data_IF_800061815217
#
_entry.id   IF_800061815217
#
_cell.length_a   1.000
_cell.length_b   1.000
_cell.length_c   1.000
_cell.angle_alpha   90.00
_cell.angle_beta   90.00
_cell.angle_gamma   90.00
#
_symmetry.space_group_name_H-M   'P 1'
#
loop_
_entity.id
_entity.type
_entity.pdbx_description
1 polymer ?
#
# COMPACT_ATOMS: atom_id res chain seq x y z
N UNK A 1 3.50 -13.21 -9.59
CA UNK A 1 4.30 -12.69 -10.63
C UNK A 1 4.74 -11.08 -10.20
N UNK A 2 3.35 -9.97 -10.13
CA UNK A 2 2.96 -8.81 -9.67
C UNK A 2 4.03 -8.75 -8.33
N UNK A 3 4.09 -9.37 -7.45
CA UNK A 3 4.71 -9.46 -5.75
C UNK A 3 6.51 -9.29 -6.42
N UNK A 4 6.73 -10.36 -6.82
CA UNK A 4 8.07 -10.81 -7.44
C UNK A 4 8.63 -9.58 -8.14
N UNK A 5 7.94 -8.81 -8.99
CA UNK A 5 8.26 -7.84 -10.20
C UNK A 5 8.77 -6.73 -9.30
N UNK A 6 7.57 -5.98 -8.24
CA UNK A 6 7.99 -4.90 -7.26
C UNK A 6 9.25 -5.27 -6.47
N UNK A 7 9.42 -6.39 -6.26
CA UNK A 7 11.03 -6.63 -5.09
C UNK A 7 12.26 -6.55 -6.15
N UNK A 8 12.15 -7.11 -7.54
CA UNK A 8 13.05 -6.80 -8.20
C UNK A 8 13.18 -5.26 -8.71
N UNK A 9 12.11 -4.47 -8.59
CA UNK A 9 12.16 -3.60 -8.93
C UNK A 9 12.81 -2.38 -7.80
N UNK A 10 12.57 -2.95 -7.09
CA UNK A 10 12.90 -1.95 -5.64
C UNK A 10 14.62 -2.47 -5.51
N UNK A 11 15.28 -3.74 -5.87
CA UNK A 11 16.34 -4.35 -5.77
C UNK A 11 17.13 -3.52 -7.10
N UNK A 12 16.60 -3.49 -8.16
CA UNK A 12 17.04 -2.63 -9.27
C UNK A 12 17.47 -0.84 -9.29
N UNK A 13 16.19 -0.10 -8.59
CA UNK A 13 16.05 1.16 -8.16
C UNK A 13 17.56 1.31 -7.03
N UNK A 14 17.47 0.38 -5.65
CA UNK A 14 18.64 0.69 -5.07
C UNK A 14 20.03 0.72 -5.75
N UNK A 15 19.87 -0.57 -6.78
CA UNK A 15 21.43 -0.08 -7.59
C UNK A 15 21.62 0.62 -8.45
N UNK A 16 20.44 1.23 -9.01
CA UNK A 16 20.93 2.31 -9.50
C UNK A 16 21.13 3.34 -8.90
N UNK A 17 20.60 3.61 -7.61
CA UNK A 17 20.83 4.57 -6.71
C UNK A 17 22.28 4.60 -6.25
N UNK A 18 22.91 3.59 -6.19
CA UNK A 18 24.32 3.41 -5.56
C UNK A 18 25.03 3.77 -6.57
N UNK A 19 24.58 3.58 -7.92
CA UNK A 19 25.35 4.34 -8.97
C UNK A 19 25.01 5.56 -9.47
N UNK A 20 24.36 6.41 -8.74
CA UNK A 20 24.67 7.38 -8.86
C UNK A 20 23.47 8.06 -9.92
N UNK A 21 22.37 7.04 -10.51
CA UNK A 21 21.57 7.28 -11.68
C UNK A 21 20.21 7.72 -11.13
N UNK A 22 19.96 7.27 -9.80
CA UNK A 22 18.84 8.30 -9.05
C UNK A 22 18.47 8.73 -8.05
N UNK A 23 18.04 9.14 -7.61
CA UNK A 23 17.80 10.54 -5.99
C UNK A 23 17.29 10.19 -5.21
N UNK A 24 16.37 9.52 -5.00
CA UNK A 24 15.83 8.94 -3.78
C UNK A 24 15.03 7.46 -3.93
N UNK A 25 14.70 6.62 -2.56
CA UNK A 25 14.20 5.19 -2.98
C UNK A 25 13.29 4.82 -1.76
N UNK A 26 12.27 4.84 -1.60
CA UNK A 26 11.66 3.92 -0.77
C UNK A 26 10.96 2.73 -1.08
N UNK A 27 11.48 1.63 -0.75
CA UNK A 27 11.16 0.04 -1.30
C UNK A 27 9.46 -0.38 -0.55
N UNK A 28 8.77 -0.80 -0.89
CA UNK A 28 7.96 -1.55 -0.39
C UNK A 28 7.84 -3.19 0.08
N UNK A 29 9.31 -3.63 0.06
CA UNK A 29 9.57 -5.11 0.42
C UNK A 29 9.23 -5.42 1.84
N UNK A 30 8.01 -6.41 1.83
CA UNK A 30 7.73 -7.01 2.80
C UNK A 30 6.30 -6.16 3.03
N UNK A 31 5.61 -5.65 2.52
CA UNK A 31 3.98 -4.79 1.98
C UNK A 31 3.45 -5.44 0.38
N UNK A 32 4.28 -6.23 0.00
CA UNK A 32 3.72 -6.65 -1.40
C UNK A 32 2.81 -7.65 -1.45
N UNK A 33 2.17 -8.38 -0.43
CA UNK A 33 1.39 -9.41 -0.39
C UNK A 33 -0.39 -8.34 -0.39
N UNK A 34 -0.13 -7.76 0.70
CA UNK A 34 -1.51 -6.72 0.87
C UNK A 34 -1.75 -6.09 0.06
N UNK A 35 -0.73 -5.02 -0.67
CA UNK A 35 -0.66 -3.99 -1.69
C UNK A 35 -1.66 -5.51 -3.06
N UNK A 36 -0.91 -5.86 -3.34
CA UNK A 36 -1.73 -7.22 -4.50
C UNK A 36 -2.64 -7.15 -4.53
N UNK A 37 -2.96 -8.13 -3.01
CA UNK A 37 -4.33 -8.39 -2.51
C UNK A 37 -5.44 -7.33 -2.85
N UNK A 38 -5.50 -6.13 -2.77
CA UNK A 38 -6.02 -4.96 -2.88
C UNK A 38 -6.12 -4.68 -4.41
N UNK A 39 -5.46 -5.03 -5.18
CA UNK A 39 -5.56 -4.68 -6.46
C UNK A 39 -6.88 -5.60 -7.42
N UNK A 40 -6.96 -7.39 -6.90
CA UNK A 40 -7.76 -7.65 -7.43
C UNK A 40 -9.47 -7.65 -6.94
N UNK A 41 -9.30 -6.19 -6.21
CA UNK A 41 -10.47 -5.69 -5.48
C UNK A 41 -11.19 -4.34 -6.34
N UNK A 42 -10.07 -3.55 -6.19
CA UNK A 42 -10.09 -2.25 -6.53
C UNK A 42 -9.94 -2.64 -8.07
N UNK A 43 -11.14 -1.91 -9.02
CA UNK A 43 -11.16 -1.48 -10.78
C UNK A 43 -10.55 -0.40 -11.45
N UNK A 44 -9.35 -1.08 -11.59
CA UNK A 44 -8.44 0.02 -12.05
C UNK A 44 -9.44 0.96 -13.72
N UNK A 45 -8.62 2.19 -13.34
CA UNK A 45 -9.39 3.27 -14.68
C UNK A 45 -10.90 3.26 -14.04
N UNK A 46 -12.22 2.72 -12.66
CA UNK A 46 -12.93 3.13 -12.67
C UNK A 46 -13.18 4.02 -11.06
N UNK A 47 -12.15 2.83 -9.75
CA UNK A 47 -12.22 2.88 -8.86
C UNK A 47 -11.00 3.97 -8.30
N UNK A 48 -11.40 5.12 -7.78
CA UNK A 48 -10.23 5.91 -7.21
C UNK A 48 -9.24 5.55 -6.03
N UNK A 49 -8.06 5.92 -6.31
CA UNK A 49 -7.10 5.61 -5.80
C UNK A 49 -5.82 6.67 -5.09
N UNK A 50 -6.13 7.21 -3.95
CA UNK A 50 -5.24 7.80 -3.13
C UNK A 50 -3.99 7.10 -2.47
N UNK A 51 -3.19 6.47 -3.08
CA UNK A 51 -2.04 5.88 -2.54
C UNK A 51 -0.77 6.63 -1.57
N UNK A 52 0.23 6.02 -0.85
CA UNK A 52 0.81 6.56 -0.17
C UNK A 52 2.41 6.13 -0.88
N UNK A 53 3.17 6.63 -0.74
CA UNK A 53 4.93 6.47 -1.45
C UNK A 53 5.44 5.11 -1.72
N UNK A 54 4.85 3.96 -0.35
CA UNK A 54 5.15 3.11 -0.10
C UNK A 54 4.12 2.12 -1.21
N UNK A 55 3.41 2.06 -1.59
CA UNK A 55 2.17 1.52 -2.39
C UNK A 55 3.04 1.19 -3.54
N UNK A 56 3.70 0.84 -4.24
CA UNK A 56 4.61 0.43 -5.27
C UNK A 56 3.97 -0.80 -5.77
N UNK A 57 4.19 -1.51 -5.11
CA UNK A 57 3.33 -3.35 -5.38
C UNK A 57 1.83 -2.68 -5.86
N UNK A 58 1.06 -1.89 -5.20
CA UNK A 58 -0.42 -1.40 -5.36
C UNK A 58 -0.58 -0.77 -6.91
N UNK A 59 0.21 0.34 -6.83
CA UNK A 59 0.07 0.82 -8.31
C UNK A 59 0.77 0.02 -9.28
N UNK A 60 1.55 -1.01 -9.63
CA UNK A 60 2.18 -1.93 -10.56
C UNK A 60 0.73 -2.98 -10.95
N UNK A 61 -0.10 -3.09 -9.72
CA UNK A 61 -0.84 -4.12 -9.91
C UNK A 61 -2.35 -3.37 -10.25
N UNK A 62 -2.34 -2.22 -10.26
CA UNK A 62 -3.44 -1.16 -11.11
C UNK A 62 -3.10 -0.94 -12.73
N UNK A 63 -1.55 -0.94 -12.82
CA UNK A 63 -0.89 -1.16 -14.07
C UNK A 63 -0.30 0.00 -14.26
N UNK A 64 0.47 0.89 -13.51
CA UNK A 64 1.59 1.57 -13.50
C UNK A 64 3.30 0.96 -13.40
N UNK A 65 3.11 0.37 -14.17
CA UNK A 65 4.16 -0.55 -15.01
C UNK A 65 5.38 -0.24 -14.98
N UNK A 66 6.46 -1.54 -15.07
CA UNK A 66 7.69 -1.18 -14.32
C UNK A 66 8.84 -0.03 -15.18
N UNK A 67 8.23 -0.02 -16.82
CA UNK A 67 8.96 1.44 -17.20
C UNK A 67 8.66 2.81 -16.48
N UNK A 68 6.98 2.86 -16.18
CA UNK A 68 7.05 3.98 -15.68
C UNK A 68 7.60 4.16 -14.31
N UNK A 69 7.77 3.30 -13.34
CA UNK A 69 7.75 3.20 -12.28
C UNK A 69 9.39 3.83 -12.32
N UNK A 70 10.42 3.22 -12.95
CA UNK A 70 11.43 3.67 -13.31
C UNK A 70 12.23 5.07 -14.41
N UNK A 71 11.05 5.55 -14.95
CA UNK A 71 10.90 7.06 -15.41
C UNK A 71 11.17 7.88 -14.39
N UNK A 72 9.69 7.35 -13.37
CA UNK A 72 9.33 8.26 -12.15
C UNK A 72 10.83 8.34 -11.38
N UNK A 73 11.39 7.44 -11.04
CA UNK A 73 12.72 6.78 -10.30
C UNK A 73 13.87 7.62 -10.73
N UNK A 74 14.15 7.69 -12.28
CA UNK A 74 15.56 8.11 -13.28
C UNK A 74 14.81 10.00 -13.08
N UNK A 75 13.75 10.56 -13.30
CA UNK A 75 13.56 11.90 -12.91
C UNK A 75 13.08 12.03 -14.58
N UNK A 76 12.82 10.97 -15.35
CA UNK A 76 12.73 11.79 -16.54
C UNK A 76 11.32 12.51 -17.08
N UNK A 77 11.65 12.92 -18.52
CA UNK A 77 10.27 13.92 -18.95
C UNK A 77 9.16 13.00 -19.69
N UNK A 78 9.44 11.54 -19.46
CA UNK A 78 8.67 10.96 -19.86
C UNK A 78 7.85 10.19 -18.65
N UNK A 79 7.83 10.19 -17.52
CA UNK A 79 7.28 10.04 -16.39
C UNK A 79 5.86 10.06 -16.67
N UNK A 80 4.95 9.28 -16.27
CA UNK A 80 2.92 9.89 -16.35
C UNK A 80 3.05 10.18 -14.81
N UNK A 81 3.53 10.52 -13.92
CA UNK A 81 3.49 11.09 -12.76
C UNK A 81 3.17 12.76 -12.18
N UNK A 82 4.83 12.79 -13.16
CA UNK A 82 4.96 13.87 -12.95
C UNK A 82 5.89 14.81 -14.27
N UNK A 83 6.43 14.09 -14.91
CA UNK A 83 7.03 14.59 -15.96
C UNK A 83 8.97 14.62 -15.31
N UNK A 84 8.79 14.01 -14.22
CA UNK A 84 10.44 14.01 -13.34
C UNK A 84 10.09 15.24 -12.56
N UNK A 85 9.61 15.99 -12.45
CA UNK A 85 9.24 17.22 -11.77
C UNK A 85 8.90 16.85 -10.11
N UNK A 86 8.61 15.72 -9.65
CA UNK A 86 7.94 14.89 -7.92
C UNK A 86 9.09 14.45 -7.54
N UNK A 87 9.83 14.10 -6.42
CA UNK A 87 10.07 13.06 -5.72
C UNK A 87 9.60 11.82 -6.10
N UNK A 88 10.78 10.93 -6.62
CA UNK A 88 10.11 9.25 -7.07
C UNK A 88 9.61 9.09 -5.80
N UNK A 89 8.63 8.02 -5.87
CA UNK A 89 7.20 7.43 -5.43
C UNK A 89 5.97 8.28 -4.85
N UNK A 90 5.75 9.55 -5.76
CA UNK A 90 4.66 10.43 -5.63
C UNK A 90 3.90 9.60 -6.96
N UNK A 91 3.06 8.83 -6.78
CA UNK A 91 2.24 8.26 -7.66
C UNK A 91 1.26 8.97 -8.56
N UNK A 92 1.18 8.91 -9.80
CA UNK A 92 -0.26 9.54 -10.26
C UNK A 92 -0.84 9.15 -11.74
N UNK A 93 -1.74 8.69 -12.16
CA UNK A 93 -1.81 8.25 -13.67
C UNK A 93 -3.47 8.50 -13.86
N UNK A 94 -3.94 9.46 -14.41
CA UNK A 94 -4.99 9.59 -14.86
C UNK A 94 -6.26 8.63 -15.57
N UNK A 95 -5.65 7.59 -16.23
CA UNK A 95 -6.35 6.49 -16.95
C UNK A 95 -6.30 5.23 -16.03
N UNK A 96 -5.98 5.67 -15.09
CA UNK A 96 -5.87 4.52 -13.83
C UNK A 96 -6.52 4.92 -12.84
N UNK A 97 -7.12 6.25 -12.68
CA UNK A 97 -7.76 6.86 -11.25
C UNK A 97 -6.40 7.39 -10.25
N UNK A 98 -5.26 7.12 -10.13
CA UNK A 98 -4.60 7.60 -9.21
C UNK A 98 -4.13 8.77 -9.45
N UNK A 99 -4.35 9.45 -8.31
CA UNK A 99 -4.60 10.81 -7.70
C UNK A 99 -3.17 11.00 -7.36
N UNK A 100 -2.53 12.20 -7.52
CA UNK A 100 -1.30 12.74 -7.37
C UNK A 100 -1.08 12.90 -5.77
N UNK A 101 -0.50 12.79 -5.06
CA UNK A 101 -0.27 12.49 -3.62
C UNK A 101 0.54 13.53 -3.50
N UNK A 102 0.63 14.20 -2.17
CA UNK A 102 1.10 14.96 -1.50
C UNK A 102 2.06 14.30 -0.95
N UNK A 103 3.25 14.84 -0.56
CA UNK A 103 4.86 14.45 0.25
C UNK A 103 4.43 14.39 1.91
N UNK A 104 3.70 15.53 2.11
CA UNK A 104 2.78 15.68 3.61
C UNK A 104 1.83 14.58 3.73
N UNK A 105 2.25 13.08 4.45
CA UNK A 105 1.71 12.09 4.76
C UNK A 105 0.41 12.47 5.48
N UNK A 106 -1.13 11.98 4.92
CA UNK A 106 -2.14 11.99 6.06
C UNK A 106 -3.20 12.95 4.79
N UNK A 107 -2.65 14.34 4.50
CA UNK A 107 -3.40 15.00 3.43
C UNK A 107 -4.40 14.06 2.30
N UNK A 108 -3.88 12.70 2.01
CA UNK A 108 -4.82 12.75 0.89
C UNK A 108 -6.14 11.95 1.83
N UNK A 109 -6.09 11.64 2.89
CA UNK A 109 -7.50 11.05 3.68
C UNK A 109 -8.85 12.30 3.17
N UNK A 110 -8.79 13.56 3.64
CA UNK A 110 -9.47 14.32 3.42
C UNK A 110 -9.81 14.18 2.01
N UNK A 111 -9.16 14.30 0.72
CA UNK A 111 -9.10 14.45 -0.50
C UNK A 111 -10.03 12.87 -0.83
N UNK A 112 -9.67 11.91 -0.34
CA UNK A 112 -10.17 10.48 -0.49
C UNK A 112 -12.00 10.86 -0.52
N UNK A 113 -12.24 11.25 1.35
CA UNK A 113 -13.30 10.97 1.25
C UNK A 113 -14.12 12.36 0.56
N UNK A 114 -13.63 13.48 0.45
CA UNK A 114 -14.14 14.61 -0.90
C UNK A 114 -14.80 13.65 -2.24
N UNK A 115 -13.96 13.36 -3.15
CA UNK A 115 -14.03 12.18 -4.18
C UNK A 115 -15.05 10.99 -3.72
N UNK A 116 -14.83 10.60 -2.58
CA UNK A 116 -16.23 9.25 -2.48
C UNK A 116 -17.38 9.64 -2.11
N UNK A 117 -17.61 11.20 -1.61
CA UNK A 117 -18.98 12.07 -1.30
C UNK A 117 -19.36 12.61 -2.76
N UNK A 118 -18.26 12.93 -3.67
CA UNK A 118 -18.59 13.31 -5.11
C UNK A 118 -19.45 11.95 -5.57
N UNK A 119 -19.08 11.01 -5.86
CA UNK A 119 -19.19 9.60 -6.32
C UNK A 119 -20.70 9.27 -5.96
N UNK A 120 -20.85 9.46 -4.21
CA UNK A 120 -21.83 9.26 -3.70
C UNK A 120 -23.40 10.06 -4.02
N UNK A 121 -23.12 11.32 -4.34
CA UNK A 121 -24.06 12.44 -4.92
C UNK A 121 -24.61 11.88 -6.38
N UNK A 122 -23.20 11.29 -7.07
CA UNK A 122 -23.87 10.89 -8.67
C UNK A 122 -24.55 9.69 -8.69
N UNK A 123 -24.90 8.98 -7.66
CA UNK A 123 -25.10 7.69 -7.40
C UNK A 123 -24.35 6.53 -8.04
N UNK A 124 -23.23 6.39 -8.14
CA UNK A 124 -22.47 5.94 -8.86
C UNK A 124 -21.85 4.49 -7.80
N UNK A 125 -21.70 3.42 -8.07
CA UNK A 125 -20.87 2.43 -7.41
C UNK A 125 -19.53 2.31 -7.32
N UNK A 126 -18.88 3.59 -7.77
CA UNK A 126 -17.33 3.73 -7.62
C UNK A 126 -16.96 3.70 -6.30
N UNK A 127 -15.71 3.43 -5.64
CA UNK A 127 -15.02 2.98 -4.14
C UNK A 127 -14.38 3.82 -4.31
N UNK A 128 -13.62 4.54 -3.22
CA UNK A 128 -12.13 5.20 -2.97
C UNK A 128 -11.46 4.08 -2.16
N UNK A 129 -10.11 3.81 -2.40
CA UNK A 129 -9.15 3.44 -1.69
C UNK A 129 -8.03 4.74 -1.17
N UNK A 130 -8.02 4.56 0.03
CA UNK A 130 -6.64 5.64 0.13
C UNK A 130 -6.01 4.53 1.15
N UNK A 131 -4.58 5.07 0.94
CA UNK A 131 -3.73 4.00 2.22
C UNK A 131 -2.57 4.76 2.81
N UNK A 132 -2.14 4.44 4.00
CA UNK A 132 -0.82 5.12 4.58
C UNK A 132 0.15 4.00 5.74
N UNK A 133 1.14 4.42 5.89
CA UNK A 133 1.73 3.80 7.22
C UNK A 133 0.64 3.62 8.55
N UNK A 134 1.06 3.36 9.81
CA UNK A 134 0.68 3.52 10.52
C UNK A 134 0.55 5.32 11.56
N UNK A 135 1.92 5.22 11.24
CA UNK A 135 2.18 6.34 11.83
C UNK A 135 1.74 7.47 10.88
N UNK A 136 0.94 7.53 9.72
CA UNK A 136 0.55 8.49 9.28
C UNK A 136 -1.12 8.64 10.27
N UNK A 137 -1.57 7.66 10.80
CA UNK A 137 -2.82 7.45 11.96
C UNK A 137 -2.53 8.26 13.14
N UNK A 138 -1.68 9.21 13.21
CA UNK A 138 -1.66 10.31 13.96
C UNK A 138 -1.99 11.87 13.68
N UNK A 139 -1.90 11.75 12.28
CA UNK A 139 -2.50 13.21 12.17
C UNK A 139 -4.22 13.59 11.96
N UNK A 140 -4.08 15.28 12.55
CA UNK A 140 -5.82 15.05 12.58
C UNK A 140 -6.58 14.84 11.01
N UNK A 141 -6.04 14.89 10.10
CA UNK A 141 -6.86 14.57 8.78
C UNK A 141 -7.34 13.10 8.86
N UNK A 142 -6.42 12.27 9.38
CA UNK A 142 -7.26 10.91 9.41
C UNK A 142 -8.71 10.62 10.32
N UNK A 143 -8.50 11.28 11.65
CA UNK A 143 -9.75 11.31 12.78
C UNK A 143 -10.70 12.19 11.96
N UNK A 144 -10.50 13.15 11.08
CA UNK A 144 -11.95 13.96 11.01
C UNK A 144 -12.37 13.13 9.44
N UNK A 145 -11.32 12.73 8.38
CA UNK A 145 -11.68 11.75 7.32
C UNK A 145 -12.64 10.96 7.82
N UNK A 146 -12.50 9.91 9.03
CA UNK A 146 -13.09 8.74 9.44
C UNK A 146 -14.06 9.10 10.07
N UNK A 147 -14.30 10.43 10.72
CA UNK A 147 -15.60 11.07 11.19
C UNK A 147 -16.69 11.16 9.81
N UNK A 148 -16.54 12.09 9.48
CA UNK A 148 -17.05 12.37 7.97
C UNK A 148 -17.59 11.46 6.84
N UNK A 149 -16.57 10.32 6.89
CA UNK A 149 -16.79 9.11 6.20
C UNK A 149 -18.20 8.11 6.41
N UNK A 150 -17.81 8.07 7.78
CA UNK A 150 -18.64 7.40 8.48
C UNK A 150 -20.24 7.90 8.69
N UNK A 151 -20.29 9.43 9.34
CA UNK A 151 -21.63 9.89 9.20
C UNK A 151 -22.59 9.89 7.87
N UNK A 152 -21.53 10.20 6.70
CA UNK A 152 -22.09 10.20 5.53
C UNK A 152 -22.26 8.82 4.63
N UNK A 153 -21.57 7.75 5.50
CA UNK A 153 -21.56 6.31 4.84
C UNK A 153 -20.87 6.41 3.46
N UNK A 154 -19.83 7.07 3.12
CA UNK A 154 -19.06 7.38 2.25
C UNK A 154 -18.53 5.55 1.44
N UNK A 155 -18.40 5.58 0.79
CA UNK A 155 -17.69 4.47 -0.42
C UNK A 155 -15.92 4.12 -0.11
N UNK A 156 -15.60 4.89 0.70
CA UNK A 156 -13.89 4.71 1.11
C UNK A 156 -13.81 3.41 1.95
N UNK A 157 -12.17 3.11 1.51
CA UNK A 157 -11.75 2.13 1.76
C UNK A 157 -10.39 2.54 2.15
N UNK A 158 -10.08 2.63 3.86
CA UNK A 158 -8.70 3.25 4.19
C UNK A 158 -7.59 1.93 4.59
N UNK A 159 -6.71 1.86 4.20
CA UNK A 159 -5.78 0.61 4.15
C UNK A 159 -4.74 0.91 4.86
N UNK A 160 -4.73 0.68 5.97
CA UNK A 160 -3.23 1.06 6.93
C UNK A 160 -2.19 -0.20 6.90
N UNK A 161 -1.07 0.49 6.43
CA UNK A 161 -0.02 -0.96 6.56
C UNK A 161 0.62 -0.87 7.84
N UNK A 162 0.42 -1.51 8.80
CA UNK A 162 0.87 -1.53 9.90
C UNK A 162 2.43 -1.91 9.92
N UNK A 163 3.79 -1.89 9.76
CA UNK A 163 5.02 -2.21 9.73
C UNK A 163 5.78 -1.82 11.08
N UNK A 164 5.25 -1.23 12.21
CA UNK A 164 4.88 -0.97 13.42
C UNK A 164 6.22 0.21 13.72
N UNK A 165 6.80 1.29 12.25
CA UNK A 165 7.66 1.87 12.57
C UNK A 165 6.69 3.20 11.66
N UNK A 166 7.29 3.94 12.06
CA UNK A 166 7.06 5.55 11.57
C UNK A 166 8.51 6.08 11.93
N UNK A 167 9.51 6.13 10.69
CA UNK A 167 10.50 5.97 10.48
C UNK A 167 11.37 5.20 11.31
N UNK A 168 11.56 5.76 12.28
CA UNK A 168 12.76 5.05 13.55
C UNK A 168 11.67 5.06 14.96
N UNK A 169 10.74 5.63 14.86
CA UNK A 169 9.60 5.70 15.73
C UNK A 169 9.03 4.71 15.97
N UNK A 170 8.74 3.53 16.77
CA UNK A 170 7.99 2.67 17.09
C UNK A 170 6.52 3.07 17.43
N UNK A 171 5.83 2.17 17.08
CA UNK A 171 4.38 2.74 16.86
C UNK A 171 3.66 2.72 18.56
N UNK A 172 4.47 2.00 19.72
CA UNK A 172 4.29 2.22 21.14
C UNK A 172 4.16 3.57 21.43
N UNK A 173 5.41 4.42 21.07
CA UNK A 173 5.97 5.53 21.71
C UNK A 173 4.40 6.87 20.74
N UNK A 174 3.85 6.11 19.48
CA UNK A 174 3.31 7.03 19.12
C UNK A 174 1.35 6.81 19.51
N UNK A 175 0.91 5.84 19.04
CA UNK A 175 -0.63 5.22 19.21
C UNK A 175 -0.85 4.97 20.40
N UNK A 176 -1.80 5.29 21.35
CA UNK A 176 -2.45 4.56 22.11
C UNK A 176 -3.18 3.71 21.90
N UNK A 177 -2.41 2.30 22.01
CA UNK A 177 -3.26 1.28 21.96
C UNK A 177 -2.54 0.66 20.21
N UNK A 178 -3.78 0.19 19.76
CA UNK A 178 -3.80 -0.05 18.32
C UNK A 178 -4.50 1.09 17.30
N UNK A 179 -3.83 1.21 16.13
CA UNK A 179 -5.13 1.92 15.17
C UNK A 179 -6.35 0.96 14.91
N UNK A 180 -6.25 0.02 14.93
CA UNK A 180 -7.68 -1.27 14.96
C UNK A 180 -8.35 -0.58 16.30
N UNK A 181 -8.10 -0.46 17.54
CA UNK A 181 -8.67 -0.07 18.73
C UNK A 181 -8.70 1.17 18.23
N UNK A 182 -8.09 2.09 18.07
CA UNK A 182 -8.30 3.88 18.04
C UNK A 182 -9.48 3.87 16.80
N UNK A 183 -9.48 3.35 16.05
CA UNK A 183 -11.14 3.65 15.31
C UNK A 183 -12.56 2.58 15.73
N UNK A 184 -12.16 2.29 16.91
CA UNK A 184 -13.43 1.50 17.34
C UNK A 184 -15.00 2.19 17.28
N UNK A 185 -14.67 3.61 17.79
CA UNK A 185 -15.88 4.09 18.13
C UNK A 185 -16.53 4.88 17.31
N UNK A 186 -16.25 5.05 16.03
CA UNK A 186 -16.96 5.45 14.62
C UNK A 186 -18.11 4.64 14.47
N UNK A 187 -19.13 5.01 13.99
CA UNK A 187 -20.68 4.88 14.02
C UNK A 187 -20.34 4.53 12.48
N UNK A 188 -21.15 3.47 11.96
CA UNK A 188 -21.24 2.48 10.65
C UNK A 188 -19.71 2.38 9.80
N UNK A 189 -18.59 2.08 10.58
CA UNK A 189 -17.12 2.40 9.97
C UNK A 189 -16.92 0.84 10.23
N UNK A 190 -17.08 -0.18 9.14
CA UNK A 190 -16.70 -1.23 9.50
C UNK A 190 -15.02 -1.89 9.76
N UNK A 191 -14.41 -2.51 10.56
CA UNK A 191 -13.24 -2.14 10.68
C UNK A 191 -12.21 -4.06 10.43
N UNK A 192 -11.02 -4.50 9.80
CA UNK A 192 -10.46 -5.42 9.64
C UNK A 192 -9.23 -5.75 10.13
N UNK A 193 -8.77 -6.89 10.68
CA UNK A 193 -7.52 -7.02 11.19
C UNK A 193 -7.25 -7.70 10.52
N UNK A 194 -5.48 -7.80 9.47
CA UNK A 194 -5.28 -8.91 9.60
C UNK A 194 -3.91 -9.08 9.34
N UNK A 195 -3.64 -10.39 9.19
CA UNK A 195 -1.92 -10.19 8.34
C UNK A 195 -1.55 -10.13 7.01
N UNK A 196 -1.35 -9.06 7.06
CA UNK A 196 -1.06 -8.44 5.96
C UNK A 196 0.29 -9.38 4.97
N UNK A 197 0.69 -9.73 5.55
CA UNK A 197 1.88 -10.87 4.51
C UNK A 197 1.11 -12.18 4.12
N UNK A 198 -0.01 -12.24 4.28
CA UNK A 198 -1.54 -13.23 3.58
C UNK A 198 -1.69 -12.56 2.41
N UNK A 199 -1.54 -12.81 1.51
CA UNK A 199 -2.47 -12.67 0.09
C UNK A 199 -3.99 -12.92 0.52
N UNK A 200 -4.19 -13.83 0.63
CA UNK A 200 -5.74 -14.60 0.95
C UNK A 200 -6.92 -13.99 2.00
N UNK A 201 -5.90 -14.14 3.42
CA UNK A 201 -6.46 -13.18 4.10
C UNK A 201 -6.68 -11.62 4.10
N UNK A 202 -6.08 -11.20 3.66
CA UNK A 202 -6.20 -9.58 2.96
C UNK A 202 -7.22 -9.52 2.25
N UNK A 203 -6.80 -10.59 1.10
CA UNK A 203 -8.05 -10.29 -0.25
C UNK A 203 -9.36 -10.26 0.34
N UNK A 204 -9.69 -11.71 1.26
CA UNK A 204 -10.80 -11.47 1.65
C UNK A 204 -11.29 -10.44 2.54
N UNK A 205 -10.50 -9.89 3.40
CA UNK A 205 -11.01 -8.52 3.89
C UNK A 205 -11.21 -6.89 2.48
N UNK A 206 -10.29 -7.21 1.74
CA UNK A 206 -11.12 -6.04 1.14
C UNK A 206 -11.95 -6.34 -0.08
N UNK A 207 -12.38 -7.88 -0.22
CA UNK A 207 -13.92 -7.75 -0.97
C UNK A 207 -14.68 -7.83 -0.11
N UNK A 208 -14.54 -7.96 1.38
CA UNK A 208 -15.46 -7.70 2.42
C UNK A 208 -15.93 -6.18 2.48
N UNK A 209 -14.67 -5.27 2.26
CA UNK A 209 -14.93 -3.84 2.14
C UNK A 209 -15.48 -3.35 1.25
N UNK A 210 -15.00 -3.85 0.07
CA UNK A 210 -15.60 -3.01 -1.25
C UNK A 210 -16.95 -3.49 -1.62
N UNK A 211 -17.71 -4.70 -1.81
CA UNK A 211 -19.36 -4.92 -0.89
C UNK A 211 -19.49 -4.15 -0.58
N UNK A 212 -19.54 -3.53 0.68
CA UNK A 212 -19.81 -3.32 1.85
C UNK A 212 -19.65 -1.64 1.19
N UNK A 213 -19.03 -0.82 1.08
CA UNK A 213 -18.92 0.59 0.10
C UNK A 213 -19.72 0.54 -1.08
N UNK A 214 -19.69 -0.72 -2.16
CA UNK A 214 -20.71 -0.54 -3.00
C UNK A 214 -22.22 -0.71 -2.89
N UNK A 215 -22.29 -0.75 -1.87
CA UNK A 215 -23.78 -1.06 -1.01
C UNK A 215 -23.99 -0.31 -0.48
N UNK A 216 -23.31 1.01 -0.06
CA UNK A 216 -23.49 2.18 0.44
C UNK A 216 -23.76 2.05 1.95
N UNK A 217 -22.81 1.10 2.69
CA UNK A 217 -23.27 0.68 4.21
C UNK A 217 -22.04 1.75 4.62
N UNK A 218 -21.32 2.43 4.16
CA UNK A 218 -20.57 3.18 4.35
C UNK A 218 -18.99 2.67 4.76
N UNK A 219 -18.20 3.13 5.22
CA UNK A 219 -16.74 3.02 5.25
C UNK A 219 -16.13 2.25 5.60
N UNK A 220 -14.99 1.16 5.30
CA UNK A 220 -13.90 0.52 6.04
C UNK A 220 -12.23 0.70 6.21
N UNK A 221 -11.98 0.53 7.28
CA UNK A 221 -10.49 0.31 7.44
C UNK A 221 -10.04 -1.35 7.94
N UNK A 222 -9.04 -1.52 7.27
CA UNK A 222 -8.51 -2.36 6.95
C UNK A 222 -6.74 -2.08 7.37
N UNK A 223 -6.97 -3.02 8.88
CA UNK A 223 -4.83 -2.91 9.06
C UNK A 223 -4.71 -4.50 8.54
N UNK A 224 -3.68 -3.77 7.94
CA UNK A 224 -2.93 -5.01 7.60
C UNK A 224 -1.11 -4.80 8.20
N UNK A 225 -1.54 -5.94 9.68
CA UNK A 225 0.17 -6.54 9.89
C UNK A 225 1.23 -6.86 9.27
N UNK A 226 1.62 -5.90 8.38
CA UNK A 226 2.98 -5.91 7.39
C UNK A 226 4.30 -6.26 8.20
N UNK A 227 5.23 -6.59 7.12
CA UNK A 227 6.84 -6.23 7.85
C UNK A 227 7.63 -5.61 6.81
N UNK A 228 8.58 -4.81 7.51
CA UNK A 228 9.09 -3.66 6.76
C UNK A 228 10.64 -4.73 6.37
N UNK A 229 10.99 -4.87 5.60
CA UNK A 229 12.02 -6.02 5.07
C UNK A 229 13.60 -4.83 4.62
N UNK A 230 13.37 -3.27 4.50
CA UNK A 230 14.22 -3.00 3.83
C UNK A 230 14.44 -1.64 4.78
N UNK A 231 15.01 -0.60 4.85
CA UNK A 231 15.26 0.48 5.80
C UNK A 231 14.32 1.49 5.49
N UNK A 232 13.83 2.35 6.04
CA UNK A 232 12.34 3.31 5.55
C UNK A 232 12.49 3.69 4.08
N UNK A 233 13.86 4.38 3.44
CA UNK A 233 14.37 5.01 3.07
C UNK A 233 15.85 4.95 2.69
N UNK A 234 16.31 5.18 1.34
CA UNK A 234 17.56 5.52 1.10
C UNK A 234 18.57 5.95 1.68
N UNK A 235 17.78 6.47 3.07
CA UNK A 235 18.93 7.62 3.59
C UNK A 235 18.90 6.87 4.68
N UNK A 236 18.10 5.96 5.38
CA UNK A 236 18.03 5.54 6.07
C UNK A 236 18.73 4.19 6.79
N UNK A 237 19.24 4.46 8.24
CA UNK A 237 19.92 3.08 8.79
C UNK A 237 19.17 2.31 9.93
N UNK A 238 18.08 1.31 9.28
CA UNK A 238 17.20 0.84 10.29
C UNK A 238 18.14 -0.17 11.75
N UNK A 239 19.18 -0.34 11.40
CA UNK A 239 20.09 -1.28 12.29
C UNK A 239 20.44 -0.34 13.47
N UNK A 240 20.15 1.06 13.28
CA UNK A 240 20.47 1.74 14.33
C UNK A 240 19.42 2.37 15.56
N UNK A 241 18.13 1.68 15.31
CA UNK A 241 16.66 1.58 15.99
C UNK A 241 16.02 0.07 16.06
N UNK A 242 16.27 -0.79 15.23
CA UNK A 242 16.23 -2.28 15.06
C UNK A 242 17.17 -3.12 15.62
N UNK A 243 16.95 -3.69 16.42
CA UNK A 243 17.48 -5.10 16.85
C UNK A 243 17.94 -5.97 15.85
N UNK A 244 18.85 -6.68 15.76
CA UNK A 244 19.16 -7.88 14.74
C UNK A 244 18.01 -8.61 14.79
N UNK A 245 17.44 -9.54 16.44
CA UNK A 245 16.48 -10.16 16.10
C UNK A 245 14.99 -10.08 15.70
N UNK A 246 14.67 -8.50 15.73
CA UNK A 246 13.65 -7.95 15.12
C UNK A 246 13.87 -8.20 13.14
N UNK A 247 14.83 -7.72 13.49
CA UNK A 247 15.02 -8.21 11.19
C UNK A 247 14.88 -9.29 10.79
N UNK A 248 15.91 -10.35 11.79
CA UNK A 248 15.60 -11.65 11.41
C UNK A 248 14.33 -12.10 11.63
N UNK A 249 13.41 -12.26 12.29
CA UNK A 249 12.41 -11.94 12.73
C UNK A 249 11.38 -11.56 11.21
N UNK A 250 11.66 -10.51 11.04
CA UNK A 250 10.65 -10.15 10.00
C UNK A 250 11.14 -10.42 8.63
N UNK A 251 12.30 -11.09 8.47
CA UNK A 251 12.28 -11.74 7.10
C UNK A 251 12.35 -13.07 7.28
N UNK A 252 11.50 -13.65 8.16
CA UNK A 252 10.57 -15.13 8.84
C UNK A 252 9.20 -14.93 7.88
N UNK A 253 9.46 -13.83 8.30
CA UNK A 253 7.76 -13.05 7.50
C UNK A 253 7.41 -12.64 6.36
N UNK A 254 8.89 -12.95 5.51
CA UNK A 254 8.62 -12.37 3.93
C UNK A 254 7.52 -13.00 3.39
N UNK A 255 6.58 -12.06 2.85
CA UNK A 255 5.01 -12.16 1.99
C UNK A 255 5.04 -13.22 0.72
N UNK A 256 6.53 -12.89 0.34
CA UNK A 256 6.87 -13.56 -1.09
C UNK A 256 6.81 -14.87 -0.94
N UNK A 257 7.88 -15.51 0.38
CA UNK A 257 8.07 -16.50 0.53
C UNK A 257 6.74 -17.33 1.05
N UNK A 258 5.94 -16.39 1.92
CA UNK A 258 5.01 -17.58 2.42
C UNK A 258 4.23 -17.45 1.51
N UNK A 259 3.37 -16.40 0.54
CA UNK A 259 2.79 -17.25 -0.32
C UNK A 259 3.34 -18.49 -1.19
N UNK A 260 4.35 -17.92 -1.23
CA UNK A 260 4.87 -18.93 -2.34
C UNK A 260 4.50 -20.60 -1.43
N UNK A 261 4.95 -20.68 -0.10
CA UNK A 261 4.89 -21.86 0.49
C UNK A 261 3.54 -22.33 -0.11
N UNK A 262 2.35 -21.60 0.72
CA UNK A 262 1.19 -21.72 0.91
C UNK A 262 0.39 -22.21 -0.45
N UNK A 263 0.70 -21.50 -1.86
CA UNK A 263 0.33 -22.05 -2.95
C UNK A 263 0.86 -23.40 -3.30
N UNK A 264 2.09 -23.73 -2.59
CA UNK A 264 2.47 -24.95 -3.12
C UNK A 264 1.60 -26.26 -2.33
N UNK A 265 1.88 -25.86 -0.61
CA UNK A 265 1.28 -26.58 0.02
C UNK A 265 -0.47 -26.78 -0.46
N UNK A 266 -0.81 -25.83 -1.26
CA UNK A 266 -2.10 -26.04 -1.27
C UNK A 266 -2.41 -26.94 -3.13
N UNK A 267 -1.36 -26.97 -3.64
CA UNK A 267 -1.19 -27.58 -4.96
C UNK A 267 -1.85 -26.57 -5.83
N UNK A 268 -1.90 -25.49 -5.74
CA UNK A 268 -2.02 -24.17 -6.71
C UNK A 268 -1.24 -23.93 -7.59
N UNK A 269 0.25 -24.14 -6.94
CA UNK A 269 1.67 -24.01 -8.04
C UNK A 269 2.37 -25.51 -7.65
N UNK A 270 2.98 -25.29 -8.42
CA UNK A 270 4.81 -26.50 -8.22
C UNK A 270 5.53 -25.34 -7.66
N UNK A 271 6.77 -26.01 -7.10
CA UNK A 271 7.93 -25.72 -7.33
C UNK A 271 8.82 -24.75 -8.71
N UNK A 272 8.68 -26.26 -9.08
CA UNK A 272 9.17 -25.83 -10.80
C UNK A 272 8.12 -24.17 -11.27
N UNK A 273 6.83 -24.47 -11.34
CA UNK A 273 6.56 -23.13 -11.71
C UNK A 273 6.78 -21.68 -11.10
N UNK A 274 6.83 -22.00 -9.85
CA UNK A 274 7.57 -20.25 -8.82
C UNK A 274 8.71 -20.20 -9.62
N UNK A 275 9.50 -21.29 -9.81
CA UNK A 275 11.18 -20.76 -10.49
C UNK A 275 10.88 -20.29 -11.82
N UNK A 276 9.94 -20.72 -13.00
CA UNK A 276 9.99 -20.66 -13.98
C UNK A 276 9.52 -19.02 -13.73
N UNK A 277 8.35 -18.69 -12.79
CA UNK A 277 7.70 -16.83 -12.62
C UNK A 277 8.96 -16.41 -12.28
N UNK A 278 10.05 -16.60 -11.53
CA UNK A 278 10.86 -16.01 -10.74
C UNK A 278 11.94 -15.72 -12.37
N UNK A 279 12.60 -16.36 -13.01
CA UNK A 279 13.06 -16.60 -13.96
C UNK A 279 12.60 -15.25 -14.88
N UNK A 280 10.92 -15.73 -15.79
CA UNK A 280 10.55 -14.48 -16.22
C UNK A 280 10.68 -13.05 -15.91
N UNK A 281 10.54 -13.04 -14.30
CA UNK A 281 10.48 -11.87 -14.03
C UNK A 281 11.79 -10.85 -13.73
N UNK A 282 12.74 -11.45 -13.70
CA UNK A 282 14.70 -11.06 -13.55
C UNK A 282 14.98 -10.76 -15.11
N UNK A 283 14.10 -11.43 -16.35
CA UNK A 283 14.42 -11.13 -17.99
C UNK A 283 14.03 -9.58 -17.78
#
# INVERSE_FOLDING_TARGET
EKMVLMRELDHKMLTLLKQGKGYFHMGCSGHEAAQVAATYVIESGKDWSYPYYRDGAYVLGLGLNSREQLLSFLARADDPCSGGRQMPMHYSKEDLRIVSQSSATGTQYLQAVGCALSRKLEKNKEIVYVSSGEGTTSQGDFHEALNWSSREKAPVIFHIQDNEYAISTHKSEQTAGSVFSLVSGYENLSRFQVDGTSFFETHLAFKQAAERARKGKGPSVIVSNVVRLMPHSSSDDQRKYRSKGELEKDLLRDPILLFKNECIKNKIFSESETIVIDGKVKK
#
